data_IF_115677918914
#
_entry.id   IF_115677918914
#
_cell.length_a   1.000
_cell.length_b   1.000
_cell.length_c   1.000
_cell.angle_alpha   90.00
_cell.angle_beta   90.00
_cell.angle_gamma   90.00
#
_symmetry.space_group_name_H-M   'P 1'
#
loop_
_entity.id
_entity.type
_entity.pdbx_description
1 polymer ?
#
# COMPACT_ATOMS: atom_id res chain seq x y z
N UNK A 1 7.71 -12.11 29.30
CA UNK A 1 6.97 -11.09 28.49
C UNK A 1 7.35 -11.38 27.01
N UNK A 2 6.40 -11.61 26.46
CA UNK A 2 6.72 -11.56 24.74
C UNK A 2 6.63 -10.18 24.33
N UNK A 3 7.94 -10.06 23.20
CA UNK A 3 8.21 -8.43 23.02
C UNK A 3 7.57 -8.79 21.38
N UNK A 4 7.80 -7.65 20.44
CA UNK A 4 7.59 -7.64 18.88
C UNK A 4 6.49 -6.72 18.96
N UNK A 5 6.15 -5.88 17.37
CA UNK A 5 5.20 -5.44 17.12
C UNK A 5 4.40 -6.09 16.79
N UNK A 6 4.51 -6.97 15.55
CA UNK A 6 4.06 -7.95 14.41
C UNK A 6 4.55 -9.53 14.79
N UNK A 7 3.69 -9.94 14.34
CA UNK A 7 3.52 -11.81 14.56
C UNK A 7 4.43 -11.90 13.87
N UNK A 8 5.36 -13.20 14.09
CA UNK A 8 5.57 -13.48 15.20
C UNK A 8 6.51 -12.56 16.28
N UNK A 9 5.57 -12.94 17.67
CA UNK A 9 5.99 -11.91 18.83
C UNK A 9 7.27 -12.85 19.23
N UNK A 10 8.80 -12.57 20.27
CA UNK A 10 9.19 -13.61 20.36
C UNK A 10 10.14 -12.85 21.97
N UNK A 11 10.24 -13.32 22.77
CA UNK A 11 10.69 -12.75 24.15
C UNK A 11 11.76 -11.51 24.10
N UNK A 12 12.69 -11.27 23.10
CA UNK A 12 12.79 -9.97 22.89
C UNK A 12 12.90 -9.27 21.65
N UNK A 13 11.83 -10.41 21.04
CA UNK A 13 11.39 -8.63 19.77
C UNK A 13 11.85 -9.37 18.40
N UNK A 14 13.43 -10.16 18.66
CA UNK A 14 13.74 -10.90 17.65
C UNK A 14 13.14 -11.47 16.26
N UNK A 15 12.25 -11.94 16.70
CA UNK A 15 11.38 -12.83 16.01
C UNK A 15 10.06 -12.02 15.10
N UNK A 16 10.22 -10.68 15.41
CA UNK A 16 9.27 -9.24 14.71
C UNK A 16 9.95 -9.05 13.85
N UNK A 17 8.86 -9.11 12.36
CA UNK A 17 9.17 -8.92 11.64
C UNK A 17 9.21 -7.24 11.33
N UNK A 18 8.49 -6.23 12.13
CA UNK A 18 8.88 -5.09 11.65
C UNK A 18 8.82 -4.35 12.97
N UNK A 19 9.69 -3.26 13.37
CA UNK A 19 10.20 -2.61 14.57
C UNK A 19 8.75 -1.80 15.50
N UNK A 20 8.84 -1.49 16.29
CA UNK A 20 7.76 -0.89 16.90
C UNK A 20 7.41 0.46 16.53
N UNK A 21 6.59 1.21 16.46
CA UNK A 21 6.17 2.64 16.12
C UNK A 21 7.09 4.03 16.96
N UNK A 22 7.08 4.66 16.23
CA UNK A 22 6.67 5.37 15.17
C UNK A 22 7.09 4.60 14.29
N UNK A 23 6.15 4.82 12.65
CA UNK A 23 6.43 4.23 11.00
C UNK A 23 6.51 5.54 9.98
N UNK A 24 7.16 5.87 9.71
CA UNK A 24 7.66 6.66 8.64
C UNK A 24 7.34 6.32 7.20
N UNK A 25 7.21 6.35 6.70
CA UNK A 25 6.87 5.96 4.87
C UNK A 25 6.79 7.13 4.15
N UNK A 26 7.62 7.07 2.87
CA UNK A 26 8.14 7.65 1.84
C UNK A 26 7.90 6.82 0.07
N UNK A 27 7.21 7.16 -0.76
CA UNK A 27 7.03 6.38 -1.50
C UNK A 27 7.01 7.00 -3.29
N UNK A 28 7.34 6.71 -4.48
CA UNK A 28 7.13 6.97 -5.35
C UNK A 28 5.67 6.48 -5.92
N UNK A 29 4.79 7.28 -5.93
CA UNK A 29 3.18 6.92 -6.77
C UNK A 29 2.78 6.60 -8.21
N UNK A 30 2.45 5.54 -8.78
CA UNK A 30 1.72 6.11 -9.55
C UNK A 30 0.31 5.46 -9.52
N UNK A 31 -0.70 6.34 -10.00
CA UNK A 31 -2.30 6.08 -9.58
C UNK A 31 -3.16 6.18 -11.04
N UNK A 32 -3.96 5.42 -10.95
CA UNK A 32 -5.11 5.46 -12.24
C UNK A 32 -6.67 4.92 -11.66
N UNK A 33 -7.01 6.70 -11.79
CA UNK A 33 -8.52 6.75 -11.41
C UNK A 33 -8.93 6.14 -12.80
N UNK A 34 -10.42 5.08 -12.04
CA UNK A 34 -11.13 4.47 -13.45
C UNK A 34 -12.94 4.28 -12.58
N UNK A 35 -13.48 3.81 -13.48
CA UNK A 35 -14.56 3.66 -13.46
C UNK A 35 -15.17 2.09 -13.71
N UNK A 36 -16.06 1.43 -12.64
CA UNK A 36 -15.85 0.03 -13.08
C UNK A 36 -17.78 0.23 -13.01
N UNK A 37 -18.14 -0.85 -13.18
CA UNK A 37 -19.98 -1.23 -13.00
C UNK A 37 -20.28 -1.32 -11.65
N UNK A 38 -21.07 -0.20 -11.05
CA UNK A 38 -21.24 0.33 -9.72
C UNK A 38 -21.77 -1.53 -8.68
N UNK A 39 -22.54 -2.18 -9.71
CA UNK A 39 -22.67 -3.66 -8.58
C UNK A 39 -21.61 -4.43 -8.73
N UNK A 40 -20.46 -4.61 -9.70
CA UNK A 40 -19.31 -5.22 -9.21
C UNK A 40 -18.24 -4.35 -8.59
N UNK A 41 -18.53 -3.24 -8.15
CA UNK A 41 -17.97 -2.61 -7.23
C UNK A 41 -18.22 -2.85 -6.08
N UNK A 42 -19.54 -2.85 -5.71
CA UNK A 42 -20.54 -3.24 -4.58
C UNK A 42 -20.28 -4.68 -3.83
N UNK A 43 -20.37 -5.36 -4.81
CA UNK A 43 -20.21 -6.71 -4.31
C UNK A 43 -18.40 -6.87 -3.57
N UNK A 44 -17.36 -5.89 -3.91
CA UNK A 44 -16.50 -6.19 -3.62
C UNK A 44 -16.99 -4.85 -2.11
N UNK A 45 -17.70 -5.13 -1.36
CA UNK A 45 -17.48 -4.24 0.01
C UNK A 45 -17.61 -5.24 0.77
N UNK A 46 -17.11 -5.18 2.40
CA UNK A 46 -17.47 -5.72 3.82
C UNK A 46 -18.62 -5.33 4.25
N UNK A 47 -19.54 -6.39 4.76
CA UNK A 47 -20.50 -5.68 5.67
C UNK A 47 -20.09 -5.10 6.50
N UNK A 48 -21.17 -4.25 6.38
CA UNK A 48 -20.95 -2.53 6.89
C UNK A 48 -21.05 -1.60 6.38
N UNK A 49 -19.86 -1.97 4.73
CA UNK A 49 -19.81 -0.69 4.20
C UNK A 49 -21.13 -0.54 2.99
N UNK A 50 -21.62 0.43 2.55
CA UNK A 50 -22.28 0.80 1.40
C UNK A 50 -21.72 1.25 0.20
N UNK A 51 -21.93 1.05 -1.07
CA UNK A 51 -21.88 1.68 -2.16
C UNK A 51 -21.99 3.52 -1.33
N UNK A 52 -20.88 4.13 -2.11
CA UNK A 52 -21.37 5.67 -2.38
C UNK A 52 -22.19 6.00 -3.98
N UNK A 53 -23.34 6.57 -3.33
CA UNK A 53 -24.09 6.42 -4.48
C UNK A 53 -23.73 7.58 -5.26
N UNK A 54 -22.71 7.86 -5.17
CA UNK A 54 -22.22 9.86 -6.09
C UNK A 54 -21.16 9.18 -6.56
N UNK A 55 -20.31 8.15 -6.33
CA UNK A 55 -18.92 7.61 -7.02
C UNK A 55 -19.26 6.80 -8.24
N UNK A 56 -20.72 5.97 -8.42
CA UNK A 56 -20.64 5.85 -9.78
C UNK A 56 -19.57 4.52 -9.98
N UNK A 57 -19.01 3.82 -9.11
CA UNK A 57 -18.11 2.71 -9.30
C UNK A 57 -16.61 3.25 -9.62
N UNK A 58 -16.49 4.58 -9.10
CA UNK A 58 -14.64 4.88 -9.15
C UNK A 58 -13.95 4.07 -8.19
N UNK A 59 -12.93 4.20 -8.97
CA UNK A 59 -12.15 3.06 -8.08
C UNK A 59 -10.69 3.80 -8.54
N UNK A 60 -9.35 3.31 -8.10
CA UNK A 60 -8.17 4.10 -7.97
C UNK A 60 -7.46 2.82 -7.92
N UNK A 61 -6.33 2.35 -8.85
CA UNK A 61 -5.77 1.39 -8.89
C UNK A 61 -4.06 2.45 -8.68
N UNK A 62 -3.09 1.78 -7.80
CA UNK A 62 -2.00 2.47 -7.11
C UNK A 62 -1.02 1.33 -7.21
N UNK A 63 0.11 2.01 -7.56
CA UNK A 63 1.56 1.30 -7.37
C UNK A 63 2.44 2.07 -6.81
N UNK A 64 3.09 1.78 -5.77
CA UNK A 64 3.99 2.57 -5.10
C UNK A 64 5.16 1.70 -4.68
N UNK A 65 6.01 2.37 -5.05
CA UNK A 65 7.70 1.88 -4.51
C UNK A 65 8.15 2.26 -3.08
N UNK A 66 8.07 1.81 -1.60
CA UNK A 66 8.30 1.48 -0.81
C UNK A 66 9.51 2.07 -0.05
N UNK A 67 9.57 3.27 0.69
CA UNK A 67 10.50 2.59 1.92
C UNK A 67 10.25 3.07 3.03
N UNK A 68 10.58 2.55 3.92
CA UNK A 68 10.10 3.04 5.68
C UNK A 68 11.36 2.84 6.39
N UNK A 69 10.66 3.45 7.11
CA UNK A 69 12.06 3.29 8.95
C UNK A 69 11.24 3.62 9.85
N UNK A 70 11.70 3.74 11.03
CA UNK A 70 10.57 3.77 12.43
C UNK A 70 11.44 4.54 13.44
N UNK A 71 12.51 4.03 14.27
CA UNK A 71 12.78 4.70 15.24
C UNK A 71 14.43 4.84 14.98
N UNK A 72 14.97 4.06 14.09
CA UNK A 72 16.78 3.81 14.16
C UNK A 72 16.62 3.97 12.26
N UNK A 73 17.45 3.45 11.88
CA UNK A 73 18.09 3.47 10.48
C UNK A 73 17.73 2.13 9.49
N UNK A 74 16.48 1.98 9.69
CA UNK A 74 15.79 0.54 9.26
C UNK A 74 15.88 0.78 7.43
N UNK A 75 15.56 1.97 6.68
CA UNK A 75 16.07 2.39 5.48
C UNK A 75 17.18 2.00 5.18
N UNK A 76 18.56 1.61 5.78
CA UNK A 76 19.83 0.88 5.81
C UNK A 76 19.55 -0.78 4.98
N UNK A 77 18.48 -0.91 5.52
CA UNK A 77 17.93 -2.68 5.21
C UNK A 77 17.06 -2.77 4.26
N UNK A 78 17.22 -2.42 2.87
CA UNK A 78 16.55 -2.52 1.29
C UNK A 78 16.28 -3.86 1.45
N UNK A 79 16.55 -4.81 1.87
CA UNK A 79 15.99 -6.20 1.82
C UNK A 79 14.51 -6.65 2.44
N UNK A 80 14.48 -5.59 3.64
CA UNK A 80 13.50 -5.61 4.48
C UNK A 80 12.37 -4.41 4.79
N UNK A 81 12.90 -3.15 3.87
CA UNK A 81 12.04 -1.88 4.18
C UNK A 81 12.21 -1.01 3.28
N UNK A 82 12.19 -1.85 1.83
CA UNK A 82 11.78 -1.33 0.48
C UNK A 82 11.10 -2.24 0.00
N UNK A 83 10.05 -2.17 -0.27
CA UNK A 83 9.01 -2.89 -0.97
C UNK A 83 8.45 -2.24 -1.88
N UNK A 84 7.61 -2.84 -3.23
CA UNK A 84 6.38 -2.13 -4.27
C UNK A 84 5.03 -3.59 -3.40
N UNK A 85 4.23 -2.00 -3.50
CA UNK A 85 2.64 -2.54 -3.14
C UNK A 85 2.02 -1.98 -4.56
N UNK A 86 1.17 -2.86 -4.69
CA UNK A 86 0.01 -2.30 -5.99
C UNK A 86 -1.66 -3.06 -5.30
N UNK A 87 -2.69 -1.95 -4.71
CA UNK A 87 -4.08 -2.16 -4.65
C UNK A 87 -4.64 -1.24 -5.15
N UNK A 88 -5.88 -1.83 -5.16
CA UNK A 88 -7.15 -0.90 -5.44
C UNK A 88 -8.32 -0.88 -4.30
N UNK A 89 -8.14 0.46 -4.55
CA UNK A 89 -9.40 1.25 -3.91
C UNK A 89 -10.61 1.38 -4.72
N UNK A 90 -11.90 1.02 -3.39
CA UNK A 90 -13.19 1.58 -3.99
C UNK A 90 -13.83 2.53 -3.02
N UNK A 91 -14.58 3.63 -3.27
CA UNK A 91 -15.53 4.49 -3.11
C UNK A 91 -16.05 3.64 -2.43
N UNK A 92 -16.83 3.76 -1.15
CA UNK A 92 -17.84 3.28 -0.07
C UNK A 92 -18.09 4.49 0.99
N UNK A 93 -19.28 4.33 1.37
CA UNK A 93 -19.70 4.81 2.91
C UNK A 93 -19.61 4.15 3.55
N UNK A 94 -19.05 4.52 5.05
CA UNK A 94 -19.53 3.73 6.20
C UNK A 94 -20.32 4.87 7.24
N UNK A 95 -21.45 4.74 7.09
CA UNK A 95 -22.45 5.75 8.10
C UNK A 95 -22.61 6.16 6.48
N UNK A 96 -22.66 7.84 7.34
CA UNK A 96 -22.87 8.74 6.57
C UNK A 96 -21.53 9.68 6.21
N UNK A 97 -20.13 8.38 6.29
CA UNK A 97 -18.85 9.61 5.87
C UNK A 97 -18.16 8.67 4.63
N UNK A 98 -17.79 9.28 3.68
CA UNK A 98 -17.38 9.19 2.40
C UNK A 98 -15.94 8.00 3.12
N UNK A 99 -15.45 7.39 2.52
CA UNK A 99 -14.56 6.14 2.96
C UNK A 99 -13.91 5.92 1.62
N UNK A 100 -12.81 5.15 1.52
CA UNK A 100 -12.24 4.64 0.87
C UNK A 100 -11.95 2.75 1.11
N UNK A 101 -12.35 2.08 0.35
CA UNK A 101 -12.17 0.33 1.00
C UNK A 101 -11.23 -0.33 -0.15
N UNK A 102 -10.59 -0.84 0.53
CA UNK A 102 -9.63 -1.75 -0.23
C UNK A 102 -9.65 -3.18 -0.22
N UNK A 103 -10.30 -3.60 -1.22
CA UNK A 103 -10.88 -4.77 -1.33
C UNK A 103 -9.17 -5.62 -1.81
N UNK A 104 -8.30 -5.62 -2.56
CA UNK A 104 -7.11 -5.75 -3.59
C UNK A 104 -5.91 -5.02 -2.63
N UNK A 105 -4.75 -5.80 -2.54
CA UNK A 105 -3.73 -5.35 -1.78
C UNK A 105 -2.53 -6.35 -2.34
N UNK A 106 -1.81 -6.14 -2.77
CA UNK A 106 -0.28 -7.32 -3.12
C UNK A 106 0.89 -6.78 -2.78
N UNK A 107 1.80 -7.06 -1.83
CA UNK A 107 3.27 -6.36 -1.75
C UNK A 107 4.34 -7.99 -2.26
N UNK A 108 5.49 -7.47 -2.55
CA UNK A 108 6.66 -8.16 -2.83
C UNK A 108 7.38 -8.33 -1.76
N UNK A 109 6.96 -8.57 -0.46
CA UNK A 109 7.44 -8.11 0.68
C UNK A 109 7.00 -8.64 2.01
N UNK A 110 7.48 -9.83 2.92
CA UNK A 110 7.05 -10.55 3.92
C UNK A 110 6.38 -9.59 5.55
N UNK A 111 7.97 -8.85 5.57
CA UNK A 111 7.87 -7.51 6.79
C UNK A 111 6.30 -6.73 6.35
N UNK A 112 6.07 -5.86 4.87
CA UNK A 112 5.10 -5.80 4.83
C UNK A 112 3.46 -6.08 4.98
N UNK A 113 3.57 -7.27 4.16
CA UNK A 113 2.42 -8.43 4.57
C UNK A 113 2.19 -8.48 5.75
N UNK A 114 2.67 -8.52 6.91
CA UNK A 114 2.38 -8.76 8.32
C UNK A 114 2.04 -7.86 9.03
N UNK A 115 2.95 -6.67 8.47
CA UNK A 115 2.33 -5.61 9.16
C UNK A 115 1.09 -5.50 8.63
N UNK A 116 0.57 -5.51 7.38
CA UNK A 116 -0.66 -5.01 7.08
C UNK A 116 -1.42 -6.01 7.59
N UNK A 117 -1.18 -7.09 7.58
CA UNK A 117 -2.52 -7.99 8.35
C UNK A 117 -2.84 -7.46 10.06
N UNK A 118 -1.75 -7.12 10.59
CA UNK A 118 -2.00 -6.64 12.00
C UNK A 118 -2.74 -5.39 11.89
N UNK A 119 -2.90 -4.89 10.60
CA UNK A 119 -3.43 -3.41 10.85
C UNK A 119 -5.20 -3.44 10.09
N UNK A 120 -5.36 -4.84 9.25
CA UNK A 120 -6.78 -5.48 9.06
C UNK A 120 -6.48 -5.31 7.19
N UNK A 121 -5.21 -5.04 6.29
CA UNK A 121 -5.06 -4.92 5.15
C UNK A 121 -5.18 -6.34 4.63
N UNK A 122 -6.13 -6.81 3.48
CA UNK A 122 -6.03 -8.22 3.64
C UNK A 122 -5.14 -7.92 2.44
N UNK A 123 -3.69 -8.19 2.69
CA UNK A 123 -2.76 -8.31 1.96
C UNK A 123 -2.43 -9.61 1.57
N UNK A 124 -1.77 -9.76 0.25
CA UNK A 124 -1.06 -11.17 -0.42
C UNK A 124 0.22 -10.92 -0.83
N UNK A 125 0.76 -12.02 -0.94
CA UNK A 125 2.58 -11.56 -1.60
C UNK A 125 2.16 -11.36 -3.14
N UNK A 126 2.93 -10.59 -3.92
CA UNK A 126 2.81 -10.79 -5.05
C UNK A 126 4.06 -10.43 -5.92
N UNK A 127 4.16 -10.33 -7.23
CA UNK A 127 5.49 -9.74 -7.55
C UNK A 127 5.09 -8.47 -8.15
N UNK A 128 5.65 -7.42 -7.98
CA UNK A 128 5.23 -5.89 -8.88
C UNK A 128 6.57 -5.65 -9.34
N UNK A 129 5.95 -5.01 -10.67
CA UNK A 129 7.13 -4.57 -11.60
C UNK A 129 6.65 -2.72 -12.09
N UNK A 130 7.50 -1.72 -11.50
CA UNK A 130 7.34 -0.43 -11.92
C UNK A 130 8.34 -0.06 -12.21
N UNK A 131 7.97 0.73 -13.18
CA UNK A 131 9.23 1.50 -14.44
C UNK A 131 9.74 2.94 -13.20
N UNK A 132 11.11 2.52 -12.75
CA UNK A 132 12.04 3.45 -12.06
C UNK A 132 12.21 4.78 -13.11
N UNK A 133 12.61 5.93 -12.21
CA UNK A 133 13.07 6.99 -12.24
C UNK A 133 14.21 7.46 -11.62
N UNK A 134 15.73 7.72 -11.79
CA UNK A 134 16.61 8.09 -11.26
C UNK A 134 16.78 9.27 -11.73
N UNK A 135 16.98 10.86 -9.90
CA UNK A 135 17.48 11.43 -10.36
C UNK A 135 19.50 11.88 -11.27
N UNK A 136 19.45 11.44 -12.02
CA UNK A 136 20.52 11.24 -13.12
C UNK A 136 20.65 11.70 -14.20
N UNK A 137 21.78 12.17 -15.03
CA UNK A 137 21.35 12.46 -16.31
C UNK A 137 21.92 10.84 -17.06
N UNK A 138 21.53 10.48 -17.64
CA UNK A 138 22.06 9.22 -18.50
C UNK A 138 20.95 8.70 -19.07
N UNK A 139 20.74 8.18 -20.41
CA UNK A 139 19.90 6.98 -21.41
C UNK A 139 19.45 5.98 -20.44
N UNK A 140 19.71 5.67 -19.18
CA UNK A 140 18.88 4.33 -18.42
C UNK A 140 18.23 5.10 -17.40
N UNK A 141 18.56 6.66 -17.20
CA UNK A 141 18.11 7.24 -15.87
C UNK A 141 16.34 7.38 -16.05
N UNK A 142 15.38 6.37 -17.19
CA UNK A 142 14.25 7.14 -17.93
C UNK A 142 14.15 8.47 -17.48
N UNK A 143 13.21 9.28 -18.30
CA UNK A 143 12.59 10.03 -18.73
C UNK A 143 11.92 10.25 -17.44
N UNK A 144 11.88 11.30 -16.50
CA UNK A 144 11.36 11.41 -15.48
C UNK A 144 9.59 11.66 -15.66
N UNK A 145 9.04 11.42 -15.12
CA UNK A 145 7.68 10.84 -15.75
C UNK A 145 7.22 12.15 -15.52
N UNK A 146 6.98 13.06 -16.83
CA UNK A 146 6.74 14.27 -16.70
C UNK A 146 5.35 14.09 -16.11
N UNK A 147 4.80 14.45 -15.29
CA UNK A 147 3.60 14.31 -14.67
C UNK A 147 2.98 15.33 -15.64
N UNK A 148 2.41 14.70 -16.82
CA UNK A 148 0.93 15.34 -17.42
C UNK A 148 0.11 15.81 -16.89
N UNK A 149 -0.09 16.31 -15.45
CA UNK A 149 -0.87 17.29 -15.09
C UNK A 149 -0.76 18.80 -15.93
N UNK A 150 -1.19 18.44 -16.89
CA UNK A 150 -1.46 19.41 -17.94
C UNK A 150 -3.13 19.61 -18.53
N UNK A 151 -4.25 20.44 -17.75
CA UNK A 151 -5.00 21.01 -18.15
C UNK A 151 -6.13 20.26 -18.58
#
# INVERSE_FOLDING_TARGET
MLKGFTVPKSPFGQAALTPPPPWHYSSDVVGVEFWTDPDAAAATLPRGLLPDPKSNGHAVMMFLDWQFTAQDDEYLDPARYQYREALILVDAMYLDVPVMWCPYIYVDNDAALACGWTRGFPKKIGRIFQTRSFAASGPAAAPVAKHACNR
#
